data_IF_738941128045
#
_entry.id   IF_738941128045
#
_cell.length_a   1.000
_cell.length_b   1.000
_cell.length_c   1.000
_cell.angle_alpha   90.00
_cell.angle_beta   90.00
_cell.angle_gamma   90.00
#
_symmetry.space_group_name_H-M   'P 1'
#
loop_
_entity.id
_entity.type
_entity.pdbx_description
1 polymer ?
#
# COMPACT_ATOMS: atom_id res chain seq x y z
N UNK A 1 6.50 21.02 -25.74
CA UNK A 1 5.82 20.35 -27.15
C UNK A 1 5.48 19.10 -26.29
N UNK A 2 4.30 17.79 -26.15
CA UNK A 2 3.85 17.22 -25.64
C UNK A 2 2.96 16.80 -27.04
N UNK A 3 3.52 15.00 -27.26
CA UNK A 3 2.79 14.46 -27.83
C UNK A 3 1.55 13.48 -27.56
N UNK A 4 0.33 13.67 -27.50
CA UNK A 4 -0.71 13.10 -28.10
C UNK A 4 -0.71 11.72 -27.40
N UNK A 5 -1.98 11.61 -26.47
CA UNK A 5 -3.09 10.82 -26.51
C UNK A 5 -3.51 9.46 -27.35
N UNK A 6 -3.52 8.47 -27.56
CA UNK A 6 -4.07 7.57 -28.68
C UNK A 6 -5.29 7.43 -28.17
N UNK A 7 -6.59 7.56 -28.63
CA UNK A 7 -7.82 7.44 -28.42
C UNK A 7 -7.92 6.43 -29.32
N UNK A 8 -8.31 4.99 -28.83
CA UNK A 8 -9.10 3.77 -29.67
C UNK A 8 -10.61 3.49 -29.51
N UNK A 9 -11.58 4.06 -30.03
CA UNK A 9 -13.29 4.26 -29.82
C UNK A 9 -13.59 2.89 -30.88
N UNK A 10 -14.56 2.19 -30.66
CA UNK A 10 -15.52 1.30 -31.13
C UNK A 10 -15.41 -0.21 -31.24
N UNK A 11 -16.31 -1.18 -30.96
CA UNK A 11 -17.87 -0.84 -31.40
C UNK A 11 -18.41 -2.42 -30.47
N UNK A 12 -19.58 -1.62 -30.43
CA UNK A 12 -20.68 -3.05 -29.73
C UNK A 12 -20.91 -4.44 -30.38
N UNK A 13 -21.09 -5.46 -29.31
CA UNK A 13 -22.51 -6.50 -29.27
C UNK A 13 -21.64 -7.72 -28.97
N UNK A 14 -22.42 -8.78 -28.05
CA UNK A 14 -22.98 -9.76 -28.30
C UNK A 14 -22.02 -10.61 -26.53
N UNK A 15 -22.91 -10.93 -26.40
CA UNK A 15 -23.21 -11.25 -24.32
C UNK A 15 -22.23 -12.79 -24.40
N UNK A 16 -21.96 -13.41 -22.75
CA UNK A 16 -23.01 -14.39 -22.20
C UNK A 16 -23.09 -13.50 -21.26
N UNK A 17 -24.36 -13.88 -20.39
CA UNK A 17 -24.93 -14.16 -19.02
C UNK A 17 -23.81 -13.97 -18.11
N UNK A 18 -23.77 -12.95 -17.20
CA UNK A 18 -22.80 -12.77 -15.90
C UNK A 18 -23.79 -11.60 -15.36
N UNK A 19 -23.60 -12.26 -14.24
CA UNK A 19 -24.81 -11.49 -13.03
C UNK A 19 -25.15 -10.05 -13.03
N UNK A 20 -26.31 -9.87 -13.52
CA UNK A 20 -27.17 -8.63 -13.62
C UNK A 20 -26.57 -7.68 -12.16
N UNK A 21 -26.09 -6.92 -12.29
CA UNK A 21 -25.81 -6.20 -10.99
C UNK A 21 -26.80 -6.43 -9.91
N UNK A 22 -27.34 -6.72 -8.90
CA UNK A 22 -28.12 -6.37 -7.85
C UNK A 22 -27.24 -5.01 -7.60
N UNK A 23 -28.47 -3.82 -7.63
CA UNK A 23 -28.05 -2.59 -7.02
C UNK A 23 -27.74 -2.92 -5.67
N UNK A 24 -26.50 -1.87 -5.60
CA UNK A 24 -26.14 -2.11 -4.06
C UNK A 24 -27.46 -1.57 -2.91
N UNK A 25 -28.19 -2.74 -2.35
CA UNK A 25 -29.48 -2.38 -1.83
C UNK A 25 -29.15 -2.00 -0.22
N UNK A 26 -28.50 -0.27 -0.36
CA UNK A 26 -28.63 0.16 0.89
C UNK A 26 -29.99 0.19 1.43
N UNK A 27 -29.97 -1.06 2.25
CA UNK A 27 -31.23 -1.23 3.15
C UNK A 27 -30.89 -0.22 4.31
N UNK A 28 -31.94 0.83 4.19
CA UNK A 28 -32.03 1.61 5.34
C UNK A 28 -31.88 0.84 6.59
N UNK A 29 -31.01 1.20 7.54
CA UNK A 29 -31.83 0.52 8.78
C UNK A 29 -32.93 0.20 9.64
N UNK A 30 -33.59 0.02 8.96
CA UNK A 30 -34.95 0.22 9.12
C UNK A 30 -35.36 -0.58 10.90
N UNK A 31 -34.50 -1.94 11.07
CA UNK A 31 -34.96 -1.98 12.40
C UNK A 31 -33.77 -1.87 13.26
N UNK A 32 -34.66 -1.60 14.85
CA UNK A 32 -34.03 -0.89 15.63
C UNK A 32 -33.02 -2.04 16.39
N UNK A 33 -32.90 -3.08 16.17
CA UNK A 33 -31.90 -4.08 16.65
C UNK A 33 -30.69 -3.89 15.87
N UNK A 34 -30.33 -3.56 14.01
CA UNK A 34 -29.20 -3.10 13.41
C UNK A 34 -28.80 -1.94 14.35
N UNK A 35 -29.61 -1.17 14.51
CA UNK A 35 -29.09 0.37 15.13
C UNK A 35 -28.19 0.23 16.24
N UNK A 36 -28.80 -0.74 17.24
CA UNK A 36 -28.54 -1.06 18.19
C UNK A 36 -27.11 -1.83 18.24
N UNK A 37 -27.24 -2.65 17.67
CA UNK A 37 -25.82 -3.26 17.46
C UNK A 37 -24.83 -2.36 16.54
N UNK A 38 -24.86 -1.68 15.80
CA UNK A 38 -23.91 -0.90 15.41
C UNK A 38 -24.04 0.76 16.28
N UNK A 39 -24.44 1.13 17.37
CA UNK A 39 -24.15 1.67 18.68
C UNK A 39 -23.32 0.93 19.02
N UNK A 40 -23.63 -0.46 19.63
CA UNK A 40 -22.77 -1.21 20.57
C UNK A 40 -21.27 -1.58 19.84
N UNK A 41 -21.22 -1.77 18.41
CA UNK A 41 -19.89 -1.66 18.04
C UNK A 41 -19.67 -0.45 17.81
N UNK A 42 -19.88 0.68 17.81
CA UNK A 42 -19.10 2.15 17.87
C UNK A 42 -18.66 2.53 19.23
N UNK A 43 -19.56 2.36 20.31
CA UNK A 43 -19.03 2.82 21.69
C UNK A 43 -18.10 1.67 21.85
N UNK A 44 -17.43 0.25 21.54
CA UNK A 44 -16.90 -0.37 21.53
C UNK A 44 -15.67 0.11 21.05
N UNK A 45 -15.82 0.66 20.24
CA UNK A 45 -14.29 1.30 19.05
C UNK A 45 -13.81 2.20 19.88
N UNK A 46 -14.82 3.44 20.44
CA UNK A 46 -14.34 4.35 21.28
C UNK A 46 -13.60 3.84 22.47
N UNK A 47 -14.50 2.51 23.18
CA UNK A 47 -13.42 2.44 24.60
C UNK A 47 -12.02 1.85 23.97
N UNK A 48 -12.42 1.21 22.76
CA UNK A 48 -10.51 0.33 22.32
C UNK A 48 -10.02 1.78 21.98
N UNK A 49 -9.94 2.59 21.42
CA UNK A 49 -9.57 4.07 21.39
C UNK A 49 -9.11 4.49 23.02
N UNK A 50 -9.87 4.79 23.66
CA UNK A 50 -9.51 5.65 25.23
C UNK A 50 -8.49 4.68 26.02
N UNK A 51 -8.42 3.38 25.76
CA UNK A 51 -8.07 2.54 26.44
C UNK A 51 -6.62 2.27 26.06
N UNK A 52 -6.27 2.84 24.49
CA UNK A 52 -4.80 2.57 23.99
C UNK A 52 -4.94 1.64 23.19
N UNK A 53 -6.06 0.68 23.09
CA UNK A 53 -5.64 -0.73 22.33
C UNK A 53 -5.82 -0.87 20.68
N UNK A 54 -6.61 0.35 20.26
CA UNK A 54 -6.87 0.81 19.15
C UNK A 54 -5.54 1.63 19.16
N UNK A 55 -4.46 0.97 18.12
CA UNK A 55 -2.93 1.70 18.17
C UNK A 55 -3.11 1.42 16.25
N UNK A 56 -3.12 2.50 15.34
CA UNK A 56 -3.06 2.94 14.09
C UNK A 56 -1.78 2.34 13.91
N UNK A 57 -0.67 2.70 14.73
CA UNK A 57 0.83 2.38 14.27
C UNK A 57 1.38 1.35 15.77
N UNK A 58 2.38 0.56 15.43
CA UNK A 58 3.07 -0.58 16.07
C UNK A 58 3.75 0.16 17.27
N UNK A 59 4.13 -0.40 18.63
CA UNK A 59 5.03 0.12 19.31
C UNK A 59 6.19 0.54 19.00
N UNK A 60 6.95 -0.15 17.89
CA UNK A 60 7.84 0.14 17.35
C UNK A 60 7.75 0.55 15.96
N UNK A 61 6.73 1.20 15.46
CA UNK A 61 6.70 2.26 14.47
C UNK A 61 5.81 3.55 14.64
N UNK A 62 6.70 4.28 15.95
CA UNK A 62 6.22 5.92 15.86
C UNK A 62 6.01 6.37 14.43
N UNK A 63 4.90 7.55 14.58
CA UNK A 63 4.70 8.63 13.47
C UNK A 63 5.92 9.13 13.09
N UNK A 64 6.55 9.40 13.93
CA UNK A 64 8.12 10.07 13.72
C UNK A 64 8.91 9.55 13.13
N UNK A 65 9.04 8.22 13.27
CA UNK A 65 9.72 7.00 12.35
C UNK A 65 9.04 6.64 10.89
N UNK A 66 7.79 6.70 10.68
CA UNK A 66 7.21 6.97 9.05
C UNK A 66 7.74 8.43 8.25
N UNK A 67 7.65 9.23 9.13
CA UNK A 67 8.26 10.53 8.72
C UNK A 67 9.29 10.65 8.38
N UNK A 68 9.99 9.76 9.28
CA UNK A 68 11.65 9.95 9.12
C UNK A 68 12.01 8.88 7.75
N UNK A 69 10.91 7.92 7.67
CA UNK A 69 11.09 7.08 6.25
C UNK A 69 10.93 7.38 5.04
N UNK A 70 9.89 8.54 5.26
CA UNK A 70 9.24 9.18 4.12
C UNK A 70 10.20 10.22 3.30
N UNK A 71 10.63 11.24 4.52
CA UNK A 71 12.29 12.43 4.35
C UNK A 71 12.85 11.09 3.79
N UNK A 72 13.80 10.46 3.82
CA UNK A 72 14.50 9.75 3.70
C UNK A 72 14.24 9.04 1.83
N UNK A 73 13.29 8.58 1.81
CA UNK A 73 12.60 8.08 0.09
C UNK A 73 12.77 9.25 -0.89
N UNK A 74 12.09 10.78 0.29
CA UNK A 74 11.42 11.80 -0.60
C UNK A 74 13.66 11.98 -1.29
N UNK A 75 14.73 12.52 -0.19
CA UNK A 75 15.89 12.58 -0.25
C UNK A 75 16.14 11.78 -1.36
N UNK A 76 16.03 10.14 -1.69
CA UNK A 76 16.62 9.58 -2.60
C UNK A 76 15.73 9.62 -3.95
N UNK A 77 14.65 10.12 -3.98
CA UNK A 77 14.01 10.54 -5.02
C UNK A 77 14.52 11.35 -5.57
N UNK A 78 14.94 12.45 -4.96
CA UNK A 78 15.66 13.63 -5.20
C UNK A 78 16.89 13.55 -5.91
N UNK A 79 18.02 12.85 -5.13
CA UNK A 79 19.02 12.67 -5.84
C UNK A 79 18.90 12.11 -6.79
N UNK A 80 17.95 10.68 -7.05
CA UNK A 80 18.10 9.98 -8.64
C UNK A 80 17.47 10.76 -9.47
N UNK A 81 16.82 11.42 -9.19
CA UNK A 81 16.02 12.58 -10.38
C UNK A 81 17.62 13.50 -11.28
N UNK A 82 17.88 14.22 -9.90
CA UNK A 82 18.97 15.05 -10.00
C UNK A 82 20.50 14.23 -11.09
N UNK A 83 20.33 12.99 -10.53
CA UNK A 83 21.65 12.04 -11.46
C UNK A 83 21.01 11.85 -12.18
N UNK A 84 20.19 11.27 -12.41
CA UNK A 84 19.65 11.11 -14.05
C UNK A 84 19.41 11.98 -14.87
N UNK A 85 19.56 13.51 -14.79
CA UNK A 85 19.29 14.65 -15.40
C UNK A 85 20.72 14.95 -15.89
N UNK A 86 21.56 14.47 -14.98
CA UNK A 86 23.44 14.95 -15.28
C UNK A 86 23.97 13.76 -16.36
N UNK A 87 22.94 12.70 -16.43
CA UNK A 87 24.09 11.54 -17.22
C UNK A 87 22.81 11.57 -18.65
N UNK A 88 21.84 12.26 -18.79
CA UNK A 88 21.93 12.41 -20.68
C UNK A 88 22.26 13.38 -21.28
N UNK A 89 22.77 13.94 -20.47
CA UNK A 89 23.61 15.27 -21.29
C UNK A 89 25.13 15.32 -21.13
N UNK A 90 25.59 14.13 -20.89
CA UNK A 90 26.64 13.64 -20.91
C UNK A 90 27.33 13.20 -22.14
N UNK A 91 28.09 13.18 -22.88
CA UNK A 91 28.58 12.18 -24.16
C UNK A 91 29.08 10.63 -23.48
N UNK A 92 28.92 9.94 -24.93
CA UNK A 92 28.47 8.70 -24.32
C UNK A 92 29.55 7.77 -23.39
N UNK A 93 31.20 7.77 -23.59
CA UNK A 93 31.87 7.78 -22.95
C UNK A 93 32.06 7.59 -21.86
N UNK A 94 31.55 9.06 -21.44
CA UNK A 94 31.72 9.54 -20.05
C UNK A 94 30.52 9.11 -19.16
N UNK A 95 28.99 8.71 -19.78
CA UNK A 95 28.17 8.53 -19.25
C UNK A 95 28.33 7.29 -18.44
N UNK A 96 29.09 6.13 -18.43
CA UNK A 96 29.28 4.61 -17.61
C UNK A 96 29.76 5.36 -16.28
N UNK A 97 31.02 6.37 -16.57
CA UNK A 97 31.63 6.36 -15.16
C UNK A 97 31.06 7.46 -14.42
N UNK A 98 30.52 8.15 -14.70
CA UNK A 98 28.76 9.05 -13.91
C UNK A 98 27.93 8.24 -13.44
N UNK A 99 27.15 6.94 -14.29
CA UNK A 99 26.64 6.10 -13.86
C UNK A 99 26.88 5.75 -12.39
N UNK A 100 27.95 4.79 -12.59
CA UNK A 100 28.83 3.90 -11.88
C UNK A 100 29.03 5.18 -10.24
N UNK A 101 29.33 6.07 -10.53
CA UNK A 101 29.48 7.35 -9.31
C UNK A 101 28.20 7.60 -8.73
N UNK A 102 27.10 7.67 -10.18
CA UNK A 102 25.90 7.96 -9.04
C UNK A 102 25.18 6.93 -8.25
N UNK A 103 25.17 5.49 -8.35
CA UNK A 103 25.39 4.59 -7.90
C UNK A 103 25.80 4.04 -6.94
N UNK A 104 27.32 4.54 -6.43
CA UNK A 104 27.82 4.65 -5.20
C UNK A 104 26.91 5.77 -4.33
N UNK A 105 26.49 6.96 -4.66
CA UNK A 105 25.99 7.99 -4.44
C UNK A 105 24.92 7.42 -3.89
N UNK A 106 24.16 6.99 -4.21
CA UNK A 106 22.60 6.22 -3.41
C UNK A 106 22.69 5.19 -3.03
N UNK A 107 23.79 4.07 -3.27
CA UNK A 107 24.26 2.97 -2.08
C UNK A 107 24.49 3.64 -0.93
N UNK A 108 25.50 4.73 -0.69
CA UNK A 108 25.86 5.37 0.83
C UNK A 108 24.66 5.64 1.58
N UNK A 109 23.56 7.00 0.62
CA UNK A 109 22.16 7.17 1.41
C UNK A 109 21.82 5.81 1.89
N UNK A 110 21.62 4.83 0.84
CA UNK A 110 20.32 3.43 1.64
C UNK A 110 21.35 2.77 2.68
N UNK A 111 22.82 2.98 2.62
CA UNK A 111 23.39 2.47 3.83
C UNK A 111 23.33 2.95 5.26
N UNK A 112 22.65 3.97 5.18
CA UNK A 112 22.48 4.86 6.51
C UNK A 112 21.59 4.97 7.25
N UNK A 113 19.96 3.78 6.41
CA UNK A 113 18.82 3.35 6.60
C UNK A 113 18.33 2.85 7.65
N UNK A 114 17.40 3.34 8.53
CA UNK A 114 17.19 2.04 9.23
C UNK A 114 16.36 1.34 8.70
N UNK A 115 16.76 -0.84 9.43
CA UNK A 115 16.43 -1.47 8.71
C UNK A 115 14.63 -1.02 8.35
N UNK A 116 14.00 -1.57 7.46
CA UNK A 116 12.18 -1.25 7.02
C UNK A 116 11.81 -2.42 8.45
N UNK A 117 10.58 -2.02 8.93
CA UNK A 117 9.70 -2.92 9.79
C UNK A 117 9.70 -4.20 9.15
N UNK A 118 9.52 -5.22 10.09
CA UNK A 118 9.65 -6.45 9.93
C UNK A 118 8.32 -7.08 9.14
N UNK A 119 7.91 -7.43 8.39
CA UNK A 119 6.47 -7.92 7.30
C UNK A 119 5.57 -8.49 8.35
N UNK A 120 4.46 -7.48 8.40
CA UNK A 120 3.36 -7.79 9.21
C UNK A 120 2.87 -9.40 8.94
N UNK A 121 3.03 -10.38 9.74
CA UNK A 121 2.50 -11.64 9.51
C UNK A 121 0.58 -11.84 8.76
N UNK A 122 1.38 -12.60 7.23
CA UNK A 122 0.34 -12.48 6.63
C UNK A 122 -0.80 -13.37 7.34
N UNK A 123 -2.22 -12.93 7.32
CA UNK A 123 -3.47 -13.21 7.49
C UNK A 123 -3.79 -14.25 6.75
N UNK A 124 -2.99 -15.41 6.39
CA UNK A 124 -3.46 -16.83 5.69
C UNK A 124 -3.21 -17.89 6.48
N UNK A 125 -2.34 -18.50 7.25
CA UNK A 125 -1.93 -19.94 8.00
C UNK A 125 -2.82 -19.59 9.35
N UNK A 126 -4.29 -19.40 9.11
CA UNK A 126 -4.95 -20.38 10.08
C UNK A 126 -5.42 -21.91 9.24
N UNK A 127 -4.47 -22.53 9.31
CA UNK A 127 -4.40 -24.11 9.54
C UNK A 127 -6.07 -23.95 9.62
N UNK A 128 -6.51 -24.89 8.67
CA UNK A 128 -8.01 -25.44 8.82
C UNK A 128 -7.30 -27.02 9.67
N UNK A 129 -8.28 -27.06 10.61
CA UNK A 129 -8.00 -28.38 11.05
C UNK A 129 -8.26 -29.45 10.73
N UNK A 130 -7.45 -30.26 10.20
CA UNK A 130 -7.35 -31.53 9.29
C UNK A 130 -7.68 -32.60 10.34
N UNK A 131 -8.59 -33.15 10.96
CA UNK A 131 -8.86 -34.01 11.69
C UNK A 131 -10.73 -34.49 11.98
N UNK A 132 -11.22 -34.77 11.09
CA UNK A 132 -12.81 -35.63 11.41
C UNK A 132 -11.85 -37.22 11.20
N UNK A 133 -11.37 -37.59 12.42
CA UNK A 133 -11.43 -39.09 12.07
C UNK A 133 -12.83 -40.05 11.96
N UNK A 134 -13.05 -40.52 10.59
CA UNK A 134 -14.05 -41.73 10.83
C UNK A 134 -14.02 -42.40 11.65
N UNK A 135 -14.73 -42.40 12.81
CA UNK A 135 -14.75 -43.81 13.31
C UNK A 135 -16.17 -44.29 14.08
N UNK A 136 -16.75 -45.62 13.39
CA UNK A 136 -17.91 -45.94 13.63
C UNK A 136 -18.97 -45.62 13.18
#
# INVERSE_FOLDING_TARGET
AFPCRTSKERGRAGGPAASRGAPLQHSFLTDVSDVCEMEGGLLSLLSDFHSGKLQAFGKECSFEQLEHVREMQEKLARLHFGLDGCVEELPEEQKKVAADRNLDQLLAHVSDAPSPPAPLPRTGDLGLPTGVSAAA
#
